data_IF_036530553652
#
_entry.id   IF_036530553652
#
_cell.length_a   1.000
_cell.length_b   1.000
_cell.length_c   1.000
_cell.angle_alpha   90.00
_cell.angle_beta   90.00
_cell.angle_gamma   90.00
#
_symmetry.space_group_name_H-M   'P 1'
#
loop_
_entity.id
_entity.type
_entity.pdbx_description
1 polymer ?
#
# COMPACT_ATOMS: atom_id res chain seq x y z
N UNK A 1 -38.19 -2.60 3.79
CA UNK A 1 -36.97 -2.30 3.18
C UNK A 1 -35.96 -3.32 3.54
N UNK A 2 -36.19 -4.05 2.95
CA UNK A 2 -35.01 -5.56 2.81
C UNK A 2 -35.35 -6.16 2.00
N UNK A 3 -34.01 -5.77 0.90
CA UNK A 3 -33.62 -6.72 -0.32
C UNK A 3 -32.47 -5.89 -0.47
N UNK A 4 -31.56 -6.50 -1.35
CA UNK A 4 -30.45 -5.44 -1.85
C UNK A 4 -28.75 -5.19 -1.45
N UNK A 5 -28.35 -5.74 -0.43
CA UNK A 5 -26.64 -5.87 -0.68
C UNK A 5 -26.50 -7.16 0.33
N UNK A 6 -26.35 -8.05 -0.64
CA UNK A 6 -25.41 -9.61 -0.40
C UNK A 6 -24.20 -9.13 -0.31
N UNK A 7 -23.25 -8.91 0.65
CA UNK A 7 -21.69 -8.77 0.12
C UNK A 7 -21.12 -9.41 -0.72
N UNK A 8 -20.70 -8.37 -1.62
CA UNK A 8 -20.05 -8.62 -2.74
C UNK A 8 -18.59 -8.80 -2.97
N UNK A 9 -18.62 -7.83 -1.96
CA UNK A 9 -17.05 -8.02 -1.79
C UNK A 9 -16.01 -9.04 -1.15
N UNK A 10 -16.90 -9.89 -0.24
CA UNK A 10 -16.48 -11.26 0.32
C UNK A 10 -16.68 -12.37 -0.82
N UNK A 11 -17.33 -12.17 -1.08
CA UNK A 11 -18.03 -12.82 -2.46
C UNK A 11 -16.49 -12.81 -3.28
N UNK A 12 -16.41 -11.63 -3.75
CA UNK A 12 -15.45 -11.58 -4.58
C UNK A 12 -13.78 -12.06 -4.48
N UNK A 13 -13.29 -12.19 -3.35
CA UNK A 13 -12.15 -12.12 -2.86
C UNK A 13 -12.35 -13.49 -2.46
N UNK A 14 -13.24 -14.08 -2.38
CA UNK A 14 -13.53 -16.05 -2.32
C UNK A 14 -13.78 -16.41 -3.68
N UNK A 15 -13.96 -15.66 -4.65
CA UNK A 15 -14.29 -15.83 -5.67
C UNK A 15 -12.09 -15.92 -6.52
N UNK A 16 -11.81 -15.15 -6.13
CA UNK A 16 -10.53 -14.67 -6.53
C UNK A 16 -9.36 -16.13 -5.95
N UNK A 17 -9.84 -16.35 -4.74
CA UNK A 17 -9.08 -17.64 -3.95
C UNK A 17 -9.17 -18.79 -4.70
N UNK A 18 -10.55 -19.12 -4.69
CA UNK A 18 -11.09 -20.54 -5.37
C UNK A 18 -9.98 -20.53 -6.80
N UNK A 19 -10.44 -19.27 -7.67
CA UNK A 19 -9.56 -19.53 -8.49
C UNK A 19 -8.37 -19.52 -8.82
N UNK A 20 -8.03 -19.01 -8.08
CA UNK A 20 -6.42 -19.38 -8.01
C UNK A 20 -5.87 -20.97 -7.59
N UNK A 21 -6.41 -21.33 -6.37
CA UNK A 21 -6.44 -22.51 -6.08
C UNK A 21 -7.01 -23.25 -7.20
N UNK A 22 -7.76 -23.45 -7.69
CA UNK A 22 -8.43 -24.22 -8.86
C UNK A 22 -7.35 -24.74 -10.31
N UNK A 23 -6.81 -23.20 -10.22
CA UNK A 23 -5.60 -23.07 -11.24
C UNK A 23 -3.82 -23.94 -11.08
N UNK A 24 -3.75 -23.25 -9.38
CA UNK A 24 -2.33 -23.81 -9.05
C UNK A 24 -2.78 -23.83 -7.77
N UNK A 25 -2.82 -25.38 -6.64
CA UNK A 25 -2.85 -25.94 -5.98
C UNK A 25 -1.88 -25.23 -5.10
N UNK A 26 -2.36 -24.85 -4.32
CA UNK A 26 -1.31 -24.65 -2.84
C UNK A 26 -0.86 -23.28 -3.17
N UNK A 27 -1.04 -22.10 -3.61
CA UNK A 27 -0.81 -20.77 -4.34
C UNK A 27 -1.21 -19.96 -3.12
N UNK A 28 -1.98 -20.29 -2.18
CA UNK A 28 -2.72 -20.01 -0.90
C UNK A 28 -2.23 -20.57 0.17
N UNK A 29 -1.23 -19.86 1.13
CA UNK A 29 -1.19 -20.24 2.20
C UNK A 29 -2.12 -20.61 3.59
N UNK A 30 -2.36 -21.62 4.09
CA UNK A 30 -3.43 -22.06 4.56
C UNK A 30 -4.08 -21.39 6.07
N UNK A 31 -2.85 -20.29 6.07
CA UNK A 31 -2.98 -19.13 7.23
C UNK A 31 -3.91 -18.50 6.67
N UNK A 32 -3.70 -18.00 5.44
CA UNK A 32 -4.65 -17.31 4.53
C UNK A 32 -5.85 -17.89 4.21
N UNK A 33 -6.10 -18.51 4.13
CA UNK A 33 -7.42 -19.46 3.80
C UNK A 33 -8.17 -19.20 5.25
N UNK A 34 -7.42 -19.65 6.50
CA UNK A 34 -8.29 -19.68 7.49
C UNK A 34 -8.63 -17.94 7.81
N UNK A 35 -7.90 -17.37 7.89
CA UNK A 35 -8.24 -15.55 7.60
C UNK A 35 -9.36 -15.40 7.15
N UNK A 36 -9.15 -15.44 5.89
CA UNK A 36 -10.51 -16.02 4.71
C UNK A 36 -11.57 -16.21 5.49
N UNK A 37 -11.25 -18.01 5.79
CA UNK A 37 -12.72 -18.05 6.55
C UNK A 37 -13.65 -17.67 7.21
N UNK A 38 -13.02 -16.63 8.49
CA UNK A 38 -13.51 -16.17 9.78
C UNK A 38 -13.83 -15.50 9.35
N UNK A 39 -13.02 -14.50 7.62
CA UNK A 39 -13.30 -12.89 8.02
C UNK A 39 -14.62 -12.27 7.53
N UNK A 40 -14.87 -11.52 8.42
CA UNK A 40 -16.52 -10.62 7.95
C UNK A 40 -17.01 -9.88 6.26
N UNK A 41 -17.99 -9.82 5.89
CA UNK A 41 -18.60 -9.22 4.49
C UNK A 41 -17.58 -7.17 5.10
N UNK A 42 -17.45 -6.78 5.98
CA UNK A 42 -17.08 -5.53 6.76
C UNK A 42 -15.57 -5.61 6.56
N UNK A 43 -14.89 -6.52 7.11
CA UNK A 43 -13.34 -6.62 7.53
C UNK A 43 -12.93 -6.88 5.99
N UNK A 44 -13.58 -7.87 5.11
CA UNK A 44 -13.32 -7.91 3.81
C UNK A 44 -13.54 -6.78 2.52
N UNK A 45 -14.14 -6.00 3.03
CA UNK A 45 -13.85 -4.37 2.65
C UNK A 45 -13.22 -3.74 3.13
N UNK A 46 -12.62 -3.47 4.26
CA UNK A 46 -11.81 -2.87 4.65
C UNK A 46 -10.38 -3.07 4.32
N UNK A 47 -9.80 -4.69 4.01
CA UNK A 47 -9.13 -5.01 3.50
C UNK A 47 -8.86 -4.64 2.06
N UNK A 48 -9.77 -4.35 1.13
CA UNK A 48 -9.99 -4.25 -0.22
C UNK A 48 -9.63 -2.50 -0.19
N UNK A 49 -10.00 -1.77 0.79
CA UNK A 49 -9.61 -0.56 0.70
C UNK A 49 -8.29 -0.46 0.98
N UNK A 50 -8.08 -0.98 1.62
CA UNK A 50 -6.32 -1.05 2.56
C UNK A 50 -5.76 -1.54 0.95
N UNK A 51 -5.83 -3.06 0.46
CA UNK A 51 -5.19 -3.10 -0.93
C UNK A 51 -4.93 -1.71 -1.96
N UNK A 52 -6.34 -1.04 -1.61
CA UNK A 52 -6.35 -0.26 -3.05
C UNK A 52 -5.02 1.12 -2.84
N UNK A 53 -4.64 1.09 -1.82
CA UNK A 53 -3.41 2.13 -1.02
C UNK A 53 -2.38 2.12 -0.63
N UNK A 54 -2.56 0.32 -1.16
CA UNK A 54 -0.98 -0.38 -0.83
C UNK A 54 -0.44 -0.19 -1.82
N UNK A 55 1.20 -0.02 -1.56
CA UNK A 55 2.38 0.11 -2.03
C UNK A 55 3.94 -0.51 -1.61
N UNK A 56 4.39 -1.04 -2.19
CA UNK A 56 5.98 -1.46 -2.35
C UNK A 56 6.94 -0.72 -2.72
N UNK A 57 8.12 -0.29 -1.78
CA UNK A 57 9.48 0.12 -2.06
C UNK A 57 10.65 -0.56 -1.50
N UNK A 58 11.92 0.12 -1.85
CA UNK A 58 13.19 -0.55 -1.83
C UNK A 58 13.08 -2.11 -2.42
N UNK A 59 13.81 -2.86 -1.80
CA UNK A 59 14.14 -4.21 -2.28
C UNK A 59 13.32 -5.20 -1.42
N UNK A 60 12.38 -4.72 -1.00
CA UNK A 60 10.90 -5.69 -0.31
C UNK A 60 9.75 -5.74 -0.91
N UNK A 61 9.63 -6.42 -1.76
CA UNK A 61 8.29 -6.91 -2.17
C UNK A 61 7.06 -6.53 -1.74
N UNK A 62 7.47 -6.91 -0.21
CA UNK A 62 5.76 -6.87 0.79
C UNK A 62 5.05 -5.42 0.37
N UNK A 63 4.16 -6.03 0.28
CA UNK A 63 3.21 -4.07 0.31
C UNK A 63 2.91 -3.88 1.86
N UNK A 64 2.59 -2.30 1.52
CA UNK A 64 2.92 -1.54 2.91
C UNK A 64 1.74 -0.27 2.45
N UNK A 65 1.13 0.45 3.67
CA UNK A 65 0.39 1.49 3.32
C UNK A 65 1.30 2.75 3.73
N UNK A 66 1.58 3.43 3.16
CA UNK A 66 2.18 4.61 3.13
C UNK A 66 1.79 5.92 3.96
N UNK A 67 2.42 6.33 4.92
CA UNK A 67 1.40 7.28 5.81
C UNK A 67 2.53 8.53 5.10
N UNK A 68 3.48 8.93 5.40
CA UNK A 68 4.31 10.30 5.10
C UNK A 68 5.97 9.90 5.27
N UNK A 69 6.61 10.84 5.36
CA UNK A 69 7.54 10.99 5.66
C UNK A 69 8.10 11.41 6.51
N UNK A 70 9.66 11.39 7.51
CA UNK A 70 10.20 12.45 8.00
C UNK A 70 11.37 13.20 7.73
N UNK A 71 11.49 14.32 7.85
CA UNK A 71 13.11 14.83 6.86
C UNK A 71 14.20 15.27 8.71
N UNK A 72 14.99 15.62 8.71
CA UNK A 72 15.62 16.29 9.34
C UNK A 72 16.52 17.17 8.26
N UNK A 73 15.83 18.75 8.86
CA UNK A 73 16.16 19.70 8.67
C UNK A 73 17.45 19.90 8.80
N UNK A 74 19.02 20.30 8.28
CA UNK A 74 20.21 20.57 8.35
C UNK A 74 21.03 21.75 8.17
N UNK A 75 19.95 22.43 7.59
CA UNK A 75 20.25 23.77 6.85
C UNK A 75 21.05 25.16 7.77
N UNK A 76 20.79 25.47 9.06
CA UNK A 76 20.90 26.22 9.62
C UNK A 76 21.03 26.89 11.18
N UNK A 77 20.53 25.43 12.17
CA UNK A 77 20.67 26.01 13.48
C UNK A 77 20.90 24.57 14.32
N UNK A 78 21.56 25.46 15.52
CA UNK A 78 21.83 24.49 16.86
C UNK A 78 21.35 23.26 17.39
N UNK A 79 20.06 22.65 16.71
CA UNK A 79 19.36 21.56 16.57
C UNK A 79 18.64 21.30 15.96
N UNK A 80 18.57 19.87 15.91
CA UNK A 80 18.36 18.73 14.74
C UNK A 80 16.76 19.07 14.46
N UNK A 81 16.13 19.86 14.14
CA UNK A 81 14.53 19.95 14.00
C UNK A 81 14.00 18.49 12.58
N UNK A 82 13.32 17.83 13.19
CA UNK A 82 12.93 16.54 12.71
C UNK A 82 11.63 17.47 12.15
N UNK A 83 11.25 17.37 10.95
CA UNK A 83 9.47 17.60 10.34
C UNK A 83 9.26 16.03 10.03
N UNK A 84 7.98 15.93 10.41
CA UNK A 84 7.33 15.35 10.08
C UNK A 84 5.74 15.66 9.59
N UNK A 85 5.48 14.58 7.94
CA UNK A 85 4.41 15.00 7.12
C UNK A 85 3.59 13.49 6.95
N UNK A 86 2.20 13.86 7.08
CA UNK A 86 1.36 12.53 6.70
C UNK A 86 0.32 12.75 6.07
N UNK A 87 -0.13 11.98 5.35
CA UNK A 87 -1.48 11.90 4.46
C UNK A 87 -2.39 11.62 5.60
N UNK A 88 -3.52 11.85 5.92
CA UNK A 88 -5.07 11.38 6.59
C UNK A 88 -5.49 10.30 5.96
N UNK A 89 -5.07 8.98 5.90
CA UNK A 89 -5.42 8.10 5.48
C UNK A 89 -7.55 7.72 5.66
N UNK A 90 -7.56 8.34 6.57
CA UNK A 90 -9.22 8.46 6.75
C UNK A 90 -9.85 8.99 5.74
N UNK A 91 -9.63 9.76 5.36
CA UNK A 91 -10.27 10.26 3.89
C UNK A 91 -10.41 10.10 2.76
N UNK A 92 -9.49 8.86 2.72
CA UNK A 92 -9.77 7.50 1.52
C UNK A 92 -10.48 6.05 2.54
N UNK A 93 -11.42 6.49 3.09
CA UNK A 93 -12.02 5.44 3.55
C UNK A 93 -11.31 4.13 4.08
N UNK A 94 -10.13 4.49 4.79
CA UNK A 94 -9.02 4.03 5.47
C UNK A 94 -9.19 4.48 6.71
N UNK A 95 -9.73 4.52 8.07
CA UNK A 95 -9.46 5.20 9.11
C UNK A 95 -8.54 4.40 10.64
N UNK A 96 -8.01 5.12 11.02
CA UNK A 96 -7.31 4.30 12.26
C UNK A 96 -8.15 3.08 12.32
N UNK A 97 -9.39 2.99 12.97
CA UNK A 97 -10.33 1.93 13.30
C UNK A 97 -10.22 0.93 12.51
N UNK A 98 -9.89 1.23 10.91
CA UNK A 98 -9.79 -0.10 10.52
C UNK A 98 -8.70 -0.26 10.32
N UNK A 99 -7.35 0.20 10.61
CA UNK A 99 -6.14 -0.16 10.73
C UNK A 99 -6.18 -0.91 11.90
N UNK A 100 -6.62 -1.16 13.20
CA UNK A 100 -6.96 -1.93 14.04
C UNK A 100 -7.38 -3.18 14.01
N UNK A 101 -8.90 -2.94 12.90
CA UNK A 101 -9.31 -4.16 12.30
C UNK A 101 -8.69 -5.38 11.52
N UNK A 102 -7.29 -4.38 10.76
CA UNK A 102 -6.65 -5.58 10.00
C UNK A 102 -5.89 -5.92 10.73
N UNK A 103 -5.02 -4.88 12.05
CA UNK A 103 -3.88 -5.84 13.18
C UNK A 103 -4.43 -7.14 14.12
N UNK A 104 -5.70 -6.94 14.44
CA UNK A 104 -6.73 -8.32 14.67
C UNK A 104 -6.53 -9.17 14.43
N UNK A 105 -7.25 -8.80 12.82
CA UNK A 105 -6.86 -10.18 11.78
C UNK A 105 -5.63 -10.88 11.30
N UNK A 106 -4.49 -10.10 11.88
CA UNK A 106 -3.17 -10.42 11.53
C UNK A 106 -2.94 -10.26 10.38
N UNK A 107 -3.64 -8.77 10.08
CA UNK A 107 -2.92 -8.66 8.21
C UNK A 107 -2.05 -7.76 7.96
N UNK A 108 -2.38 -6.90 8.91
CA UNK A 108 -0.94 -5.80 9.50
C UNK A 108 -0.45 -5.67 10.67
N UNK A 109 0.99 -5.54 10.19
CA UNK A 109 1.56 -5.33 11.82
C UNK A 109 1.49 -4.21 12.39
N UNK A 110 1.37 -4.41 13.51
CA UNK A 110 0.67 -3.22 14.46
C UNK A 110 1.45 -2.27 15.08
N UNK A 111 2.64 -2.18 14.45
CA UNK A 111 4.12 -1.22 14.49
C UNK A 111 3.85 -0.06 13.47
N UNK A 112 4.13 1.01 14.12
CA UNK A 112 4.51 2.20 12.97
C UNK A 112 6.04 1.86 12.26
N UNK A 113 6.14 1.99 11.06
CA UNK A 113 7.21 1.71 10.65
C UNK A 113 8.05 2.43 9.71
N UNK A 114 9.33 2.84 10.14
CA UNK A 114 10.15 4.29 9.54
C UNK A 114 11.25 2.97 8.57
N UNK A 115 11.24 3.85 7.27
CA UNK A 115 12.20 3.71 6.35
C UNK A 115 13.70 3.73 6.95
N UNK A 116 14.45 3.01 6.44
CA UNK A 116 16.02 3.67 6.48
C UNK A 116 16.26 5.16 5.96
N UNK A 117 17.30 5.97 6.14
CA UNK A 117 17.93 6.70 5.47
C UNK A 117 17.43 6.60 4.09
N UNK A 118 16.62 7.26 3.25
CA UNK A 118 16.72 7.49 1.58
C UNK A 118 18.00 8.13 1.46
N UNK A 119 18.76 7.26 0.32
CA UNK A 119 19.80 7.47 -0.52
C UNK A 119 19.83 8.27 -1.71
N UNK A 120 20.58 9.35 -2.37
CA UNK A 120 20.09 9.99 -3.18
C UNK A 120 20.55 9.17 -4.58
N UNK A 121 21.01 7.91 -4.55
CA UNK A 121 21.36 7.38 -5.47
C UNK A 121 21.96 5.75 -4.96
N UNK A 122 21.04 4.53 -5.35
CA UNK A 122 20.23 5.14 -6.86
C UNK A 122 18.87 5.08 -6.11
N UNK A 123 17.95 5.89 -7.22
CA UNK A 123 16.47 6.43 -7.07
C UNK A 123 15.84 5.26 -6.16
N UNK A 124 14.75 5.52 -5.35
CA UNK A 124 14.24 4.80 -4.54
C UNK A 124 13.09 4.19 -5.39
N UNK A 125 12.95 3.23 -6.13
CA UNK A 125 11.78 2.27 -6.92
C UNK A 125 10.32 2.66 -5.83
N UNK A 126 9.46 3.16 -5.64
CA UNK A 126 8.18 2.84 -5.02
C UNK A 126 7.29 2.23 -6.51
N UNK A 127 6.87 1.45 -6.20
CA UNK A 127 5.87 0.75 -6.86
C UNK A 127 3.99 0.68 -6.42
N UNK A 128 3.10 1.46 -7.14
CA UNK A 128 2.36 1.74 -6.45
C UNK A 128 1.27 1.19 -7.77
N UNK A 129 0.33 0.48 -6.64
CA UNK A 129 -0.62 -0.39 -7.95
C UNK A 129 -0.05 -0.44 -9.57
N UNK A 130 0.93 -0.94 -9.93
CA UNK A 130 1.25 -1.31 -11.42
C UNK A 130 1.87 0.58 -11.87
N UNK A 131 1.60 1.11 -11.25
CA UNK A 131 2.64 2.28 -11.59
C UNK A 131 4.21 2.75 -10.17
N UNK A 132 4.91 2.88 -11.49
CA UNK A 132 6.16 2.92 -10.43
C UNK A 132 6.83 4.43 -10.74
N UNK A 133 7.43 4.87 -9.58
CA UNK A 133 7.82 5.98 -9.22
C UNK A 133 9.27 5.67 -8.70
N UNK A 134 10.27 6.58 -9.62
CA UNK A 134 11.37 6.98 -8.71
C UNK A 134 11.48 8.34 -7.84
N UNK A 135 11.86 7.49 -6.49
CA UNK A 135 12.34 9.03 -5.66
C UNK A 135 13.72 9.33 -5.40
N UNK A 136 14.17 10.65 -5.87
CA UNK A 136 14.96 11.26 -5.69
C UNK A 136 15.42 12.01 -4.55
N UNK A 137 15.82 11.40 -2.82
CA UNK A 137 15.43 12.83 -2.33
C UNK A 137 16.50 14.09 -2.41
N UNK A 138 15.78 14.84 -2.12
CA UNK A 138 16.10 16.74 -1.99
C UNK A 138 17.46 16.77 -0.97
N UNK A 139 17.55 15.92 -0.19
CA UNK A 139 17.98 16.30 1.15
C UNK A 139 18.49 14.93 2.15
N UNK A 140 19.26 14.99 2.81
CA UNK A 140 19.92 13.93 4.10
C UNK A 140 18.40 13.82 4.73
N UNK A 141 18.71 12.57 5.03
CA UNK A 141 18.03 12.28 6.42
C UNK A 141 15.64 12.34 6.18
N UNK A 142 16.23 12.04 5.26
CA UNK A 142 14.59 11.57 4.72
C UNK A 142 14.24 10.11 4.72
N UNK A 143 13.12 9.96 5.59
CA UNK A 143 12.92 8.50 5.60
C UNK A 143 11.32 8.47 5.56
N UNK A 144 10.83 7.03 5.29
CA UNK A 144 9.39 6.96 4.38
C UNK A 144 8.49 6.32 6.28
N UNK A 145 7.06 6.40 6.38
CA UNK A 145 6.77 5.98 7.78
C UNK A 145 5.38 5.52 7.02
N UNK A 146 5.38 4.34 7.29
CA UNK A 146 4.28 3.22 7.04
C UNK A 146 4.28 2.29 7.75
N UNK A 147 2.71 1.78 7.53
CA UNK A 147 2.75 0.62 7.70
C UNK A 147 2.84 -0.78 7.34
N UNK A 148 2.85 -2.08 7.36
CA UNK A 148 3.54 -3.42 6.85
C UNK A 148 2.48 -4.21 7.10
N UNK A 149 2.20 -5.23 6.03
CA UNK A 149 1.22 -5.97 5.56
C UNK A 149 2.32 -7.51 6.03
N UNK A 150 1.44 -8.25 7.15
CA UNK A 150 2.11 -9.29 7.45
C UNK A 150 1.74 -10.21 6.13
N UNK A 151 2.77 -11.54 6.02
CA UNK A 151 2.47 -12.25 5.25
C UNK A 151 1.26 -12.66 4.54
N UNK A 152 0.91 -13.22 5.04
CA UNK A 152 -1.15 -12.92 4.96
C UNK A 152 -1.50 -12.15 4.57
N UNK A 153 -1.27 -10.95 4.84
CA UNK A 153 -2.26 -9.91 4.58
C UNK A 153 -1.25 -9.51 3.18
N UNK A 154 -0.47 -9.50 2.85
CA UNK A 154 0.57 -9.33 1.36
C UNK A 154 0.08 -10.39 0.41
N UNK A 155 -0.18 -11.33 1.09
CA UNK A 155 -1.23 -12.75 0.12
C UNK A 155 -2.15 -12.30 -0.26
N UNK A 156 -3.22 -11.99 0.23
CA UNK A 156 -4.40 -12.05 0.67
C UNK A 156 -4.77 -10.45 -0.44
N UNK A 157 -3.80 -9.41 -0.34
CA UNK A 157 -3.88 -8.13 -1.07
C UNK A 157 -3.51 -8.24 -2.50
N UNK A 158 -2.67 -9.74 -2.56
CA UNK A 158 -2.21 -9.80 -4.21
C UNK A 158 -3.17 -10.48 -4.73
N UNK A 159 -4.36 -11.36 -4.11
CA UNK A 159 -5.24 -11.85 -4.51
C UNK A 159 -6.24 -10.83 -5.61
N UNK A 160 -6.50 -9.87 -4.55
CA UNK A 160 -7.63 -8.57 -4.99
C UNK A 160 -7.11 -8.16 -6.45
N UNK A 161 -5.69 -8.04 -6.60
CA UNK A 161 -5.05 -7.19 -7.76
C UNK A 161 -4.97 -6.14 -7.51
N UNK A 162 -4.65 -5.11 -9.17
CA UNK A 162 -4.26 -3.78 -8.96
C UNK A 162 -5.98 -2.81 -8.77
N UNK A 163 -6.16 -2.53 -8.40
CA UNK A 163 -7.23 -1.26 -7.88
C UNK A 163 -6.18 0.21 -7.84
N UNK A 164 -6.06 0.88 -8.43
CA UNK A 164 -5.67 2.23 -8.00
C UNK A 164 -6.59 2.66 -6.90
N UNK A 165 -6.36 3.75 -6.11
CA UNK A 165 -7.43 5.21 -5.82
C UNK A 165 -6.36 6.12 -5.89
N UNK A 166 -7.08 7.05 -7.00
CA UNK A 166 -6.69 8.09 -7.51
C UNK A 166 -5.96 9.00 -6.69
N UNK A 167 -7.25 9.27 -6.11
CA UNK A 167 -7.17 10.60 -5.00
C UNK A 167 -6.30 10.15 -4.17
N UNK A 168 -5.88 9.39 -3.69
CA UNK A 168 -5.33 8.94 -2.73
C UNK A 168 -3.77 9.10 -3.48
N UNK A 169 -3.61 8.39 -4.59
CA UNK A 169 -2.05 9.20 -5.48
C UNK A 169 -2.04 10.43 -5.83
N UNK A 170 -3.17 10.98 -6.00
CA UNK A 170 -2.51 12.18 -6.16
C UNK A 170 -1.65 12.97 -5.06
N UNK A 171 -2.59 12.72 -3.59
CA UNK A 171 -2.02 13.27 -2.48
C UNK A 171 -0.87 12.92 -2.09
N UNK A 172 -0.60 11.60 -2.46
CA UNK A 172 0.84 10.92 -2.37
C UNK A 172 2.13 11.88 -2.84
N UNK A 173 1.62 11.80 -4.09
CA UNK A 173 2.80 12.44 -4.87
C UNK A 173 3.22 13.73 -4.66
N UNK A 174 2.03 14.52 -4.36
CA UNK A 174 2.25 16.06 -4.17
C UNK A 174 3.10 16.19 -2.38
N UNK A 175 2.12 15.00 -1.89
CA UNK A 175 3.44 14.70 -0.13
C UNK A 175 5.11 14.68 -0.88
N UNK A 176 5.50 13.61 -1.49
CA UNK A 176 6.46 13.12 -1.75
C UNK A 176 7.40 14.38 -2.49
N UNK A 177 6.54 14.75 -3.25
CA UNK A 177 7.77 15.86 -4.35
C UNK A 177 7.92 17.32 -3.11
N UNK A 178 7.16 17.10 -2.13
CA UNK A 178 7.80 18.52 -0.90
C UNK A 178 9.44 18.30 -0.75
N UNK A 179 9.65 16.50 -0.85
CA UNK A 179 10.97 16.15 -0.37
C UNK A 179 11.72 15.32 -1.20
N UNK A 180 11.41 15.01 -2.23
CA UNK A 180 11.88 14.27 -3.14
C UNK A 180 11.59 14.47 -4.69
N UNK A 181 12.63 14.41 -5.86
CA UNK A 181 12.34 14.83 -7.27
C UNK A 181 11.37 13.15 -7.68
N UNK A 182 10.83 13.13 -8.15
CA UNK A 182 9.87 12.26 -8.79
C UNK A 182 10.02 12.32 -9.89
N UNK A 183 9.90 10.81 -10.41
CA UNK A 183 10.06 10.48 -12.05
C UNK A 183 9.33 9.51 -12.08
N UNK A 184 7.82 9.75 -12.48
CA UNK A 184 7.36 8.20 -12.86
C UNK A 184 7.78 7.97 -14.47
N UNK A 185 7.22 6.38 -14.51
CA UNK A 185 7.96 5.88 -15.75
C UNK A 185 5.75 5.61 -16.19
N UNK A 186 5.76 6.41 -17.26
CA UNK A 186 4.69 6.28 -17.97
C UNK A 186 4.76 4.86 -19.19
N UNK A 187 4.58 4.40 -18.98
CA UNK A 187 4.33 3.27 -19.53
C UNK A 187 3.62 3.66 -20.97
N UNK A 188 4.88 3.85 -22.16
CA UNK A 188 3.93 3.53 -23.02
C UNK A 188 3.77 2.28 -23.72
N UNK A 189 2.27 2.69 -23.71
CA UNK A 189 1.66 1.54 -24.35
C UNK A 189 1.76 1.65 -26.24
N UNK A 190 2.38 1.20 -26.45
CA UNK A 190 3.35 0.93 -28.15
C UNK A 190 1.78 0.52 -28.77
N UNK A 191 0.83 0.81 -29.00
CA UNK A 191 -0.19 0.81 -29.99
C UNK A 191 0.87 -0.15 -31.36
N UNK A 192 0.90 -1.67 -31.23
CA UNK A 192 1.18 -2.32 -32.36
C UNK A 192 0.00 -2.64 -33.07
N UNK A 193 -0.31 -2.02 -33.88
CA UNK A 193 -1.26 -1.81 -34.73
C UNK A 193 -0.53 -3.00 -35.65
N UNK A 194 -1.49 -4.33 -36.16
CA UNK A 194 -0.92 -5.04 -37.21
C UNK A 194 -2.30 -5.44 -38.06
N UNK A 195 -1.94 -4.23 -39.66
CA UNK A 195 -2.80 -4.89 -40.10
C UNK A 195 -2.77 -6.05 -40.99
#
# INVERSE_FOLDING_TARGET
MAQDIHNSSMQRLWAQVLKREVTNPGFTSMKALKVLQDMTPKEAQILQRAAALACSFGSDTSLKLLIGYKAQNSLFSLGKRITTQAINIGNHQLPYSSLLVLIELGLLHATELESGEIEAEPALLLSYQGKNLHLQPTSKGVRLIYYRFSPTGNELCRLLGNKPNMTYYDQLVALLTQKFTVQTEVSSSSIHHTV
#
